data_IF_363746564221
#
_entry.id   IF_363746564221
#
_cell.length_a   1.000
_cell.length_b   1.000
_cell.length_c   1.000
_cell.angle_alpha   90.00
_cell.angle_beta   90.00
_cell.angle_gamma   90.00
#
_symmetry.space_group_name_H-M   'P 1'
#
loop_
_entity.id
_entity.type
_entity.pdbx_description
1 polymer ?
#
# COMPACT_ATOMS: atom_id res chain seq x y z
N UNK A 1 43.61 9.08 30.99
CA UNK A 1 43.64 9.11 29.61
C UNK A 1 42.96 7.89 28.80
N UNK A 2 42.78 6.92 29.56
CA UNK A 2 42.14 5.36 29.11
C UNK A 2 40.72 5.84 29.33
N UNK A 3 40.19 6.53 30.46
CA UNK A 3 38.65 6.78 30.11
C UNK A 3 38.16 8.06 29.24
N UNK A 4 38.87 8.69 28.33
CA UNK A 4 38.64 9.33 27.80
C UNK A 4 38.37 8.92 26.24
N UNK A 5 38.98 7.81 26.36
CA UNK A 5 38.88 6.81 24.93
C UNK A 5 37.29 6.21 25.08
N UNK A 6 37.03 5.35 26.76
CA UNK A 6 35.69 5.03 26.73
C UNK A 6 34.91 5.82 26.25
N UNK A 7 34.85 7.02 26.75
CA UNK A 7 34.02 8.36 26.62
C UNK A 7 33.19 8.62 24.92
N UNK A 8 34.41 8.57 24.26
CA UNK A 8 34.62 8.72 22.68
C UNK A 8 34.25 7.69 21.83
N UNK A 9 34.09 6.13 22.66
CA UNK A 9 33.48 5.07 22.02
C UNK A 9 32.27 4.96 22.48
N UNK A 10 31.40 5.71 23.31
CA UNK A 10 30.16 5.63 23.87
C UNK A 10 29.63 6.93 22.40
N UNK A 11 30.22 7.75 22.63
CA UNK A 11 29.53 8.80 22.01
C UNK A 11 29.87 8.15 20.44
N UNK A 12 30.27 7.67 19.86
CA UNK A 12 30.79 7.36 18.13
C UNK A 12 29.15 6.19 17.91
N UNK A 13 28.97 5.29 19.23
CA UNK A 13 27.94 4.15 19.20
C UNK A 13 26.75 5.20 19.17
N UNK A 14 26.43 6.04 20.03
CA UNK A 14 25.04 6.80 20.33
C UNK A 14 24.73 7.79 18.45
N UNK A 15 25.98 8.09 18.11
CA UNK A 15 24.95 8.75 16.61
C UNK A 15 25.34 7.66 15.14
N UNK A 16 24.99 6.84 15.85
CA UNK A 16 25.30 5.50 14.37
C UNK A 16 23.71 5.15 14.49
N UNK A 17 22.65 5.40 15.50
CA UNK A 17 21.55 4.90 15.65
C UNK A 17 20.17 5.90 15.12
N UNK A 18 20.51 6.51 14.03
CA UNK A 18 19.68 7.19 12.77
C UNK A 18 19.23 6.26 12.08
N UNK A 19 18.34 5.75 12.21
CA UNK A 19 18.03 4.66 10.82
C UNK A 19 16.56 5.42 10.65
N UNK A 20 16.34 6.51 9.39
CA UNK A 20 15.57 6.97 9.04
C UNK A 20 14.92 5.39 8.12
N UNK A 21 13.56 5.49 7.95
CA UNK A 21 12.80 3.90 7.49
C UNK A 21 13.03 4.49 6.23
N UNK A 22 12.51 3.65 4.93
CA UNK A 22 12.78 4.16 3.80
C UNK A 22 11.60 4.91 3.38
N UNK A 23 11.12 5.98 2.97
CA UNK A 23 10.00 6.38 2.55
C UNK A 23 8.99 5.64 1.70
N UNK A 24 7.95 5.66 2.01
CA UNK A 24 6.83 4.83 1.54
C UNK A 24 6.10 5.48 0.12
N UNK A 25 6.39 4.95 -0.95
CA UNK A 25 6.37 5.71 -2.09
C UNK A 25 5.01 5.07 -2.86
N UNK A 26 3.85 5.78 -2.54
CA UNK A 26 2.62 5.19 -3.06
C UNK A 26 3.05 5.78 -4.96
N UNK A 27 2.96 4.69 -6.00
CA UNK A 27 2.87 4.36 -7.35
C UNK A 27 1.55 3.86 -7.90
N UNK A 28 1.51 4.43 -8.77
CA UNK A 28 -0.02 4.14 -10.41
C UNK A 28 0.31 4.04 -11.16
N UNK A 29 -0.30 3.60 -11.91
CA UNK A 29 -0.57 3.22 -13.68
C UNK A 29 -2.11 3.38 -13.72
N UNK A 30 -2.20 4.52 -15.11
CA UNK A 30 -3.36 4.89 -15.29
C UNK A 30 -4.34 5.99 -14.57
N UNK A 31 -5.18 5.91 -14.73
CA UNK A 31 -6.03 7.81 -14.19
C UNK A 31 -7.16 7.50 -13.88
N UNK A 32 -7.97 7.57 -12.91
CA UNK A 32 -9.07 7.37 -13.14
C UNK A 32 -10.40 8.39 -14.48
N UNK A 33 -9.88 9.43 -14.55
CA UNK A 33 -10.17 10.29 -15.45
C UNK A 33 -10.24 10.07 -17.27
N UNK A 34 -8.72 9.02 -17.14
CA UNK A 34 -9.56 8.21 -18.52
C UNK A 34 -10.11 7.05 -18.68
N UNK A 35 -10.06 6.21 -17.61
CA UNK A 35 -11.24 5.36 -17.56
C UNK A 35 -12.81 5.99 -17.76
N UNK A 36 -13.03 6.89 -16.66
CA UNK A 36 -14.36 7.64 -17.13
C UNK A 36 -14.26 8.42 -18.19
N UNK A 37 -13.35 8.57 -19.23
CA UNK A 37 -13.10 9.05 -20.72
C UNK A 37 -14.36 7.96 -21.36
N UNK A 38 -14.00 6.84 -21.02
CA UNK A 38 -13.81 5.28 -21.78
C UNK A 38 -12.71 4.89 -22.23
N UNK A 39 -11.81 5.33 -22.22
CA UNK A 39 -9.84 4.76 -22.05
C UNK A 39 -10.00 3.30 -20.99
N UNK A 40 -10.54 2.05 -21.22
CA UNK A 40 -10.45 1.09 -20.12
C UNK A 40 -9.26 0.36 -20.84
N UNK A 41 -8.54 0.89 -21.21
CA UNK A 41 -7.24 0.06 -21.90
C UNK A 41 -6.51 -0.44 -20.42
N UNK A 42 -5.50 -1.51 -20.62
CA UNK A 42 -4.33 -2.19 -19.50
C UNK A 42 -3.22 -1.01 -19.88
N UNK A 43 -3.12 -0.80 -18.40
CA UNK A 43 -1.74 0.20 -18.89
C UNK A 43 -0.61 -0.50 -17.93
N UNK A 44 -1.25 -1.62 -17.04
CA UNK A 44 -0.01 -2.08 -16.30
C UNK A 44 -0.07 -3.98 -16.53
N UNK A 45 0.96 -4.53 -16.60
CA UNK A 45 0.93 -6.21 -16.31
C UNK A 45 1.23 -6.51 -14.72
N UNK A 46 0.33 -7.09 -13.81
CA UNK A 46 0.15 -7.40 -13.07
C UNK A 46 1.45 -8.11 -12.33
N UNK A 47 2.39 -8.54 -13.32
CA UNK A 47 3.29 -9.66 -13.35
C UNK A 47 4.71 -8.71 -13.52
N UNK A 48 4.41 -7.32 -13.71
CA UNK A 48 5.63 -6.14 -12.89
C UNK A 48 5.42 -6.35 -11.30
N UNK A 49 4.81 -6.73 -10.91
CA UNK A 49 5.32 -6.58 -9.02
C UNK A 49 5.56 -8.11 -8.22
N UNK A 50 5.49 -9.65 -9.79
CA UNK A 50 6.48 -10.32 -9.01
C UNK A 50 6.97 -10.56 -8.29
N UNK A 51 7.92 -9.85 -8.40
CA UNK A 51 9.39 -9.84 -7.64
C UNK A 51 9.38 -9.16 -6.50
N UNK A 52 8.36 -8.08 -6.19
CA UNK A 52 8.64 -7.03 -5.00
C UNK A 52 7.82 -7.76 -4.44
N UNK A 53 8.50 -7.20 -2.86
CA UNK A 53 8.06 -7.60 -1.53
C UNK A 53 7.08 -6.98 -0.62
N UNK A 54 6.57 -7.45 0.14
CA UNK A 54 5.05 -6.92 1.14
C UNK A 54 4.52 -5.63 0.34
N UNK A 55 3.94 -5.76 -1.11
CA UNK A 55 2.84 -5.42 -1.87
C UNK A 55 1.87 -5.30 -0.91
N UNK A 56 1.42 -3.97 -1.86
CA UNK A 56 0.02 -3.63 -1.25
C UNK A 56 -0.49 -3.41 -2.11
N UNK A 57 -0.94 -3.04 -3.19
CA UNK A 57 -2.41 -2.79 -4.21
C UNK A 57 -3.91 -2.79 -4.18
N UNK A 58 -4.50 -1.71 -4.80
CA UNK A 58 -5.79 -1.61 -5.32
C UNK A 58 -5.67 -1.23 -6.57
N UNK A 59 -7.05 -2.02 -7.65
CA UNK A 59 -6.79 -1.68 -9.16
C UNK A 59 -8.51 -2.17 -9.31
N UNK A 60 -8.29 -1.77 -10.57
CA UNK A 60 -9.36 -2.72 -12.16
C UNK A 60 -8.55 -2.93 -12.82
N UNK A 61 -8.92 -4.59 -13.30
CA UNK A 61 -8.65 -5.20 -14.28
C UNK A 61 -9.08 -4.40 -15.64
N UNK A 62 -8.25 -4.88 -16.29
CA UNK A 62 -8.17 -4.53 -17.30
C UNK A 62 -9.86 -4.47 -17.96
N UNK A 63 -9.77 -4.02 -19.39
CA UNK A 63 -11.88 -3.78 -19.87
C UNK A 63 -12.98 -3.59 -18.22
N UNK A 64 -11.33 -3.21 -17.31
CA UNK A 64 -12.94 -3.55 -16.20
C UNK A 64 -13.88 -4.78 -15.98
N UNK A 65 -13.00 -5.51 -16.00
CA UNK A 65 -13.47 -7.00 -16.23
C UNK A 65 -13.52 -7.19 -14.48
N UNK A 66 -13.08 -6.69 -13.45
CA UNK A 66 -13.31 -7.33 -12.16
C UNK A 66 -12.37 -5.73 -11.69
N UNK A 67 -12.25 -6.37 -10.10
CA UNK A 67 -10.90 -5.98 -8.90
C UNK A 67 -9.73 -6.24 -8.84
N UNK A 68 -8.96 -6.29 -8.78
CA UNK A 68 -7.24 -6.60 -8.17
C UNK A 68 -7.61 -5.94 -6.63
N UNK A 69 -6.98 -6.62 -6.13
CA UNK A 69 -6.14 -6.61 -4.48
C UNK A 69 -5.05 -7.45 -4.06
N UNK A 70 -3.99 -6.41 -3.78
CA UNK A 70 -2.82 -6.84 -3.31
C UNK A 70 -2.58 -6.72 -1.79
N UNK A 71 -2.31 -7.96 -1.07
CA UNK A 71 -2.19 -7.64 0.65
C UNK A 71 -1.32 -8.03 1.16
N UNK A 72 -0.05 -7.58 1.19
CA UNK A 72 1.56 -8.22 1.88
C UNK A 72 1.91 -9.24 0.62
N UNK A 73 1.56 -8.54 -0.50
CA UNK A 73 1.98 -9.94 -1.49
C UNK A 73 1.06 -11.17 -1.97
N UNK A 74 -0.08 -10.92 -1.35
CA UNK A 74 -1.18 -12.07 -1.58
C UNK A 74 -2.10 -11.63 -2.25
N UNK A 75 -2.24 -11.91 -3.73
CA UNK A 75 -3.18 -11.87 -4.49
C UNK A 75 -4.61 -12.03 -4.71
N UNK A 76 -5.55 -11.35 -4.58
CA UNK A 76 -7.04 -11.75 -4.89
C UNK A 76 -7.36 -10.51 -6.12
N UNK A 77 -7.83 -11.04 -7.16
CA UNK A 77 -8.75 -10.90 -8.22
C UNK A 77 -9.72 -11.26 -8.31
N UNK A 78 -11.18 -10.54 -8.15
CA UNK A 78 -12.69 -10.79 -8.21
C UNK A 78 -12.66 -10.61 -9.93
N UNK A 79 -13.77 -11.66 -10.61
CA UNK A 79 -14.69 -10.95 -11.50
C UNK A 79 -16.02 -11.34 -11.58
N UNK A 80 -17.12 -11.38 -12.13
CA UNK A 80 -18.39 -11.86 -11.96
C UNK A 80 -18.83 -12.17 -13.03
N UNK A 81 -18.88 -13.68 -13.35
CA UNK A 81 -19.29 -14.76 -14.47
C UNK A 81 -20.58 -15.63 -13.88
N UNK A 82 -21.56 -15.24 -15.09
CA UNK A 82 -22.79 -15.66 -14.64
C UNK A 82 -23.67 -15.25 -12.95
N UNK A 83 -23.73 -14.09 -12.88
CA UNK A 83 -24.14 -13.36 -11.68
C UNK A 83 -23.45 -13.99 -10.60
N UNK A 84 -21.67 -14.84 -10.45
CA UNK A 84 -21.45 -15.31 -9.81
C UNK A 84 -19.88 -14.38 -9.44
N UNK A 85 -19.68 -13.92 -8.08
CA UNK A 85 -17.86 -13.74 -8.08
C UNK A 85 -16.99 -15.08 -8.76
N UNK A 86 -16.53 -14.78 -8.96
CA UNK A 86 -14.87 -15.52 -9.03
C UNK A 86 -14.13 -15.17 -8.30
N UNK A 87 -12.93 -15.50 -8.01
CA UNK A 87 -11.47 -15.37 -7.21
C UNK A 87 -10.37 -15.79 -8.45
N UNK A 88 -9.52 -15.37 -7.98
CA UNK A 88 -8.23 -16.02 -9.00
C UNK A 88 -6.95 -15.07 -8.23
N UNK A 89 -5.77 -15.74 -7.95
CA UNK A 89 -4.56 -15.27 -7.38
C UNK A 89 -3.63 -15.16 -8.32
N UNK A 90 -4.27 -15.59 -9.59
CA UNK A 90 -2.92 -14.62 -11.36
C UNK A 90 -2.53 -13.53 -11.04
N UNK A 91 -1.43 -13.07 -11.47
CA UNK A 91 -0.50 -12.16 -11.96
C UNK A 91 -0.48 -11.84 -13.31
N UNK A 92 -0.66 -13.47 -14.18
CA UNK A 92 -1.09 -12.88 -15.37
C UNK A 92 -2.11 -12.09 -16.15
N UNK A 93 -2.76 -11.25 -15.42
CA UNK A 93 -3.48 -10.30 -15.77
C UNK A 93 -3.08 -8.80 -15.88
N UNK A 94 -3.59 -7.90 -16.87
CA UNK A 94 -3.54 -6.23 -16.88
C UNK A 94 -4.84 -5.42 -16.21
N UNK A 95 -4.37 -4.43 -15.66
CA UNK A 95 -4.48 -3.51 -15.16
C UNK A 95 -5.46 -2.04 -15.31
N UNK A 96 -5.71 -1.31 -16.06
CA UNK A 96 -6.78 -0.45 -16.48
C UNK A 96 -6.19 1.03 -15.23
N UNK A 97 -6.49 0.66 -14.22
CA UNK A 97 -5.80 1.68 -13.02
C UNK A 97 -5.04 0.44 -12.15
N UNK A 98 -4.33 0.70 -11.65
CA UNK A 98 -3.76 0.33 -10.56
C UNK A 98 -2.43 1.51 -9.22
N UNK A 99 -3.10 1.41 -8.22
CA UNK A 99 -2.46 1.75 -7.05
C UNK A 99 -1.82 0.91 -6.30
N UNK A 100 -0.58 1.01 -6.32
CA UNK A 100 0.20 0.45 -5.54
C UNK A 100 1.66 0.71 -4.74
N UNK A 101 2.05 0.19 -3.31
CA UNK A 101 3.34 0.40 -2.95
C UNK A 101 3.62 -0.81 -2.79
N UNK A 102 5.00 -0.91 -1.20
CA UNK A 102 5.68 -1.72 -0.78
C UNK A 102 5.77 -1.67 0.71
N UNK A 103 5.14 -1.66 1.56
CA UNK A 103 5.52 -1.74 2.85
C UNK A 103 5.80 -2.96 4.04
N UNK A 104 7.07 -2.61 4.61
CA UNK A 104 7.77 -3.53 4.84
C UNK A 104 7.32 -3.85 6.49
N UNK A 105 6.87 -2.78 6.78
CA UNK A 105 6.91 -2.66 8.53
C UNK A 105 5.59 -1.26 8.50
N UNK A 106 4.53 -2.58 9.32
CA UNK A 106 3.46 -1.35 9.67
C UNK A 106 3.51 -0.69 10.93
N UNK A 107 2.98 0.86 11.03
CA UNK A 107 2.34 0.84 12.32
C UNK A 107 1.14 0.58 12.71
N UNK A 108 0.51 -0.11 13.83
CA UNK A 108 -0.46 -0.93 14.34
C UNK A 108 -1.20 0.17 14.96
N UNK A 109 -2.41 0.46 14.75
CA UNK A 109 -3.41 1.49 16.00
C UNK A 109 -4.27 0.76 16.51
N UNK A 110 -4.75 0.81 17.60
CA UNK A 110 -5.93 0.05 18.04
C UNK A 110 -7.05 1.12 17.51
N UNK A 111 -7.79 -0.24 16.68
CA UNK A 111 -9.26 0.33 16.87
C UNK A 111 -10.05 0.57 17.92
N UNK A 112 -10.90 1.98 18.29
CA UNK A 112 -11.81 2.06 19.46
C UNK A 112 -12.40 0.89 19.13
N UNK A 113 -13.69 0.56 20.68
CA UNK A 113 -14.34 -0.78 20.47
C UNK A 113 -15.81 -1.01 19.58
N UNK A 114 -16.34 0.41 19.35
CA UNK A 114 -16.99 0.56 18.51
C UNK A 114 -16.91 1.80 16.96
N UNK A 115 -17.18 1.39 15.82
CA UNK A 115 -17.92 3.14 15.41
C UNK A 115 -19.61 2.25 15.04
N UNK A 116 -20.20 3.67 15.15
CA UNK A 116 -22.02 3.21 14.71
C UNK A 116 -22.08 3.99 13.17
N UNK A 117 -21.41 4.83 12.51
CA UNK A 117 -21.34 5.00 11.50
C UNK A 117 -19.80 5.50 10.54
N UNK A 118 -20.12 5.20 9.38
CA UNK A 118 -19.25 5.35 8.16
C UNK A 118 -18.00 6.40 8.54
N UNK A 119 -18.67 7.82 8.86
CA UNK A 119 -18.18 8.94 9.03
C UNK A 119 -17.50 9.00 10.72
N UNK A 120 -17.69 7.94 11.40
CA UNK A 120 -16.53 7.99 12.36
C UNK A 120 -15.20 7.25 12.06
N UNK A 121 -15.49 6.39 11.16
CA UNK A 121 -14.22 5.37 10.62
C UNK A 121 -13.42 6.65 9.79
N UNK A 122 -13.90 7.11 8.56
CA UNK A 122 -12.93 8.34 8.00
C UNK A 122 -13.01 9.54 9.40
N UNK A 123 -13.38 9.80 9.69
CA UNK A 123 -13.05 10.59 11.22
C UNK A 123 -11.48 10.11 11.36
N UNK A 124 -11.42 9.31 12.02
CA UNK A 124 -10.56 8.09 12.72
C UNK A 124 -9.74 8.40 11.56
N UNK A 125 -9.56 7.54 10.75
CA UNK A 125 -8.14 7.53 10.15
C UNK A 125 -7.97 8.54 9.80
N UNK A 126 -8.24 9.84 9.22
CA UNK A 126 -8.06 11.59 9.24
C UNK A 126 -7.44 11.63 10.22
N UNK A 127 -7.83 11.77 11.68
CA UNK A 127 -7.21 12.30 12.51
C UNK A 127 -5.97 11.53 13.00
N UNK A 128 -6.14 9.75 13.20
CA UNK A 128 -4.60 9.30 13.19
C UNK A 128 -3.07 9.65 12.33
N UNK A 129 -4.04 9.69 11.13
CA UNK A 129 -2.94 9.85 10.24
C UNK A 129 -2.57 11.18 10.26
N UNK A 130 -3.36 12.53 10.19
CA UNK A 130 -2.41 13.81 10.60
C UNK A 130 -1.93 13.70 12.40
N UNK A 131 -2.17 13.38 13.05
CA UNK A 131 -1.18 12.94 14.78
C UNK A 131 -0.31 12.09 14.20
N UNK A 132 0.39 11.33 13.09
CA UNK A 132 1.25 10.80 13.00
C UNK A 132 2.15 11.26 11.80
N UNK A 133 1.32 12.57 11.64
CA UNK A 133 2.44 13.48 10.79
C UNK A 133 2.49 13.04 9.31
N UNK A 134 1.05 12.45 8.99
CA UNK A 134 1.06 12.06 7.31
C UNK A 134 0.33 13.21 6.80
N UNK A 135 0.86 13.90 6.02
CA UNK A 135 0.08 14.86 4.80
C UNK A 135 -1.17 14.01 4.33
N UNK A 136 -2.22 14.73 4.69
CA UNK A 136 -3.98 14.70 4.83
C UNK A 136 -4.27 15.74 3.84
#
# INVERSE_FOLDING_TARGET
MKQIYILAGVLIILLSSCKTDPEVNVKYSGALMEIMAGNIAGTISLDALKDMKNVYALGALEDLQGEIQIFNGEVVNSSVSDSTVLLSSSLNNNASLLVYTSVKNWEEVEIPSQFTAEAEVDKFVFDTAKEKGISV
#
